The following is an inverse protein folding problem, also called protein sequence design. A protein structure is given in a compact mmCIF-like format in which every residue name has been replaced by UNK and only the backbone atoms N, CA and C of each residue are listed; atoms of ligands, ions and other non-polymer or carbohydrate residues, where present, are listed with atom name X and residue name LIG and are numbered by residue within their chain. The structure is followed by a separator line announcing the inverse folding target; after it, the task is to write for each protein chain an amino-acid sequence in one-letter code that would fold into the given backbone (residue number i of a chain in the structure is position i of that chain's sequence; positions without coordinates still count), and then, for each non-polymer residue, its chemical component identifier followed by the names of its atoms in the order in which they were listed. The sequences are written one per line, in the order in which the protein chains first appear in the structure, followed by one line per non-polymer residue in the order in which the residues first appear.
data_IF_488926994570
#
_entry.id   IF_488926994570
#
_cell.length_a   1.000
_cell.length_b   1.000
_cell.length_c   1.000
_cell.angle_alpha   90.00
_cell.angle_beta   90.00
_cell.angle_gamma   90.00
#
_symmetry.space_group_name_H-M   'P 1'
#
loop_
_entity.id
_entity.type
_entity.pdbx_description
1 polymer ?
#
# COMPACT_ATOMS: atom_id res chain seq x y z
N UNK A 1 -44.14 58.33 6.62
CA UNK A 1 -44.94 57.17 6.53
C UNK A 1 -45.20 56.80 7.59
N UNK A 2 -44.24 56.41 9.02
CA UNK A 2 -44.29 56.22 10.12
C UNK A 2 -45.18 56.98 10.89
N UNK A 3 -44.80 58.41 10.88
CA UNK A 3 -45.92 59.53 11.35
C UNK A 3 -47.52 59.48 10.70
N UNK A 4 -47.48 58.93 9.71
CA UNK A 4 -48.76 58.98 8.70
C UNK A 4 -49.39 57.19 9.70
N UNK A 5 -49.11 56.44 9.76
CA UNK A 5 -49.57 54.73 10.21
C UNK A 5 -49.70 55.01 11.67
N UNK A 6 -48.57 55.82 12.59
CA UNK A 6 -49.26 56.38 14.08
C UNK A 6 -50.38 57.40 14.36
N UNK A 7 -50.75 58.30 13.17
CA UNK A 7 -51.89 59.19 12.79
C UNK A 7 -53.40 58.05 12.53
N UNK A 8 -53.15 57.36 12.10
CA UNK A 8 -54.48 56.25 12.00
C UNK A 8 -54.41 55.64 13.09
N UNK A 9 -53.40 55.28 13.74
CA UNK A 9 -53.69 54.33 14.90
C UNK A 9 -54.16 54.94 15.89
N UNK A 10 -54.14 56.49 16.15
CA UNK A 10 -53.88 57.62 16.98
C UNK A 10 -56.00 57.81 16.44
N UNK A 11 -56.25 58.13 15.38
CA UNK A 11 -57.52 58.25 15.30
C UNK A 11 -58.68 57.13 15.28
N UNK A 12 -57.97 55.49 15.14
CA UNK A 12 -58.92 54.73 15.88
C UNK A 12 -58.97 54.31 17.48
N UNK A 13 -57.85 54.42 17.90
CA UNK A 13 -58.10 55.03 19.54
C UNK A 13 -58.77 56.54 19.68
N UNK A 14 -59.80 57.02 19.41
CA UNK A 14 -60.41 58.17 19.75
C UNK A 14 -59.30 59.21 20.55
N UNK A 15 -58.12 59.31 20.06
CA UNK A 15 -57.06 60.81 20.70
C UNK A 15 -57.09 61.36 19.46
N UNK A 16 -57.90 62.46 18.37
CA UNK A 16 -58.58 62.98 17.91
C UNK A 16 -56.79 63.86 17.69
N UNK A 17 -56.64 65.00 18.82
CA UNK A 17 -55.64 65.51 19.19
C UNK A 17 -54.44 65.33 18.73
N UNK A 18 -54.16 63.76 19.30
CA UNK A 18 -52.94 62.82 18.79
C UNK A 18 -52.68 63.14 17.49
N UNK A 19 -53.99 62.47 16.70
CA UNK A 19 -53.87 62.48 15.12
C UNK A 19 -53.33 63.35 14.51
N UNK A 20 -53.97 64.65 14.96
CA UNK A 20 -53.40 65.59 14.36
C UNK A 20 -51.90 66.42 14.35
N UNK A 21 -51.93 65.77 15.38
CA UNK A 21 -50.30 66.43 15.81
C UNK A 21 -49.09 65.56 14.89
N UNK A 22 -49.75 63.77 14.86
CA UNK A 22 -48.79 62.69 14.17
C UNK A 22 -49.10 63.43 12.46
N UNK A 23 -50.32 63.64 11.74
CA UNK A 23 -50.34 63.86 10.61
C UNK A 23 -49.50 65.49 10.10
N UNK A 24 -49.82 66.39 11.21
CA UNK A 24 -48.84 67.67 11.10
C UNK A 24 -47.43 67.15 10.49
N UNK A 25 -46.89 66.49 11.77
CA UNK A 25 -45.72 65.87 11.48
C UNK A 25 -45.31 65.21 10.16
N UNK A 26 -46.41 64.46 9.50
CA UNK A 26 -45.87 62.96 8.14
C UNK A 26 -46.12 64.51 7.47
N UNK A 27 -46.50 65.97 7.46
CA UNK A 27 -46.79 66.57 6.16
C UNK A 27 -45.63 67.66 6.28
N UNK A 28 -45.08 67.92 6.99
CA UNK A 28 -43.56 69.01 7.51
C UNK A 28 -42.49 67.89 7.12
N UNK A 29 -42.33 66.68 7.36
CA UNK A 29 -41.38 65.79 6.86
C UNK A 29 -41.89 65.39 5.23
N UNK A 30 -42.81 65.46 4.65
CA UNK A 30 -42.79 65.37 3.35
C UNK A 30 -42.68 66.41 2.52
N UNK A 31 -42.76 67.93 3.20
CA UNK A 31 -42.26 68.80 2.74
C UNK A 31 -40.24 68.88 2.27
N UNK A 32 -40.47 68.57 3.36
CA UNK A 32 -38.83 68.05 4.24
C UNK A 32 -38.04 67.22 2.83
N UNK A 33 -38.87 66.39 2.62
CA UNK A 33 -38.34 65.24 1.64
C UNK A 33 -38.53 65.83 0.29
N UNK A 34 -39.41 66.74 -0.17
CA UNK A 34 -39.76 67.35 -1.43
C UNK A 34 -38.63 68.17 -1.28
N UNK A 35 -37.91 68.79 -0.82
CA UNK A 35 -36.89 69.87 -1.04
C UNK A 35 -35.65 69.18 -1.00
N UNK A 36 -35.06 67.84 -0.61
CA UNK A 36 -34.29 67.02 -0.97
C UNK A 36 -34.27 66.53 -2.04
N UNK A 37 -35.14 65.81 -2.12
CA UNK A 37 -35.05 64.67 -3.51
C UNK A 37 -35.15 65.93 -4.99
N UNK A 38 -35.73 67.05 -4.97
CA UNK A 38 -35.33 68.08 -5.88
C UNK A 38 -33.98 67.91 -6.61
N UNK A 39 -33.49 67.67 -5.47
CA UNK A 39 -32.10 67.71 -6.04
C UNK A 39 -31.16 65.94 -6.59
N UNK A 40 -31.80 65.70 -6.91
CA UNK A 40 -31.40 64.68 -7.32
C UNK A 40 -31.81 64.14 -8.67
N UNK A 41 -30.59 63.85 -9.67
CA UNK A 41 -30.40 63.56 -11.03
C UNK A 41 -31.88 63.49 -11.79
N UNK A 42 -31.69 63.60 -13.00
CA UNK A 42 -32.69 63.78 -13.97
C UNK A 42 -33.72 62.16 -14.47
N UNK A 43 -32.61 61.16 -14.46
CA UNK A 43 -33.01 60.29 -14.84
C UNK A 43 -34.15 58.82 -14.02
N UNK A 44 -34.28 59.77 -12.67
CA UNK A 44 -35.18 59.05 -11.59
C UNK A 44 -36.15 60.33 -10.90
N UNK A 45 -36.17 61.26 -11.58
CA UNK A 45 -37.14 62.15 -11.09
C UNK A 45 -38.50 61.87 -11.55
N UNK A 46 -38.83 61.58 -12.64
CA UNK A 46 -40.45 61.22 -12.36
C UNK A 46 -41.04 60.09 -11.27
N UNK A 47 -40.49 58.97 -11.15
CA UNK A 47 -41.12 58.16 -10.31
C UNK A 47 -41.31 58.43 -8.69
N UNK A 48 -39.89 59.46 -8.23
CA UNK A 48 -39.77 60.09 -7.01
C UNK A 48 -41.09 61.33 -6.80
N UNK A 49 -41.16 62.01 -8.13
CA UNK A 49 -42.33 63.34 -8.39
C UNK A 49 -43.95 62.78 -8.14
N UNK A 50 -44.14 61.38 -9.06
CA UNK A 50 -45.35 60.69 -8.73
C UNK A 50 -45.60 60.31 -7.55
N UNK A 51 -44.42 59.43 -6.82
CA UNK A 51 -44.96 58.98 -5.62
C UNK A 51 -44.93 59.71 -4.09
N UNK A 52 -44.04 61.05 -4.82
CA UNK A 52 -44.49 62.33 -3.72
C UNK A 52 -45.77 62.66 -3.45
N UNK A 53 -46.28 63.06 -5.28
CA UNK A 53 -47.57 63.49 -5.25
C UNK A 53 -48.43 63.20 -4.69
N UNK A 54 -48.07 61.68 -5.24
CA UNK A 54 -49.62 60.38 -4.26
C UNK A 54 -49.75 60.79 -2.63
N UNK A 55 -48.13 60.65 -2.48
CA UNK A 55 -48.05 60.65 -1.03
C UNK A 55 -49.00 61.66 -0.30
N UNK A 56 -48.84 62.64 -0.99
CA UNK A 56 -48.62 64.46 -0.46
C UNK A 56 -50.13 64.62 -0.76
N UNK A 57 -50.93 64.18 -1.77
CA UNK A 57 -52.03 64.16 -1.48
C UNK A 57 -53.31 63.29 -1.02
N UNK A 58 -52.65 62.16 -0.40
CA UNK A 58 -53.16 61.29 0.73
C UNK A 58 -52.84 61.73 2.03
N UNK A 59 -51.86 62.31 2.12
CA UNK A 59 -51.30 62.56 3.91
C UNK A 59 -52.28 64.21 4.31
N UNK A 60 -52.00 64.68 2.55
CA UNK A 60 -52.21 66.08 3.07
C UNK A 60 -53.98 66.29 3.34
N UNK A 61 -55.29 64.99 2.30
CA UNK A 61 -56.40 65.24 2.52
C UNK A 61 -56.60 64.49 3.96
N UNK A 62 -55.88 63.51 4.37
CA UNK A 62 -56.00 63.13 5.59
C UNK A 62 -55.91 64.03 6.75
N UNK A 63 -54.64 65.23 6.72
CA UNK A 63 -54.39 65.75 7.74
C UNK A 63 -55.77 67.49 7.47
N UNK A 64 -56.10 67.79 6.41
CA UNK A 64 -56.97 68.50 6.65
C UNK A 64 -58.96 68.37 7.21
N UNK A 65 -58.84 66.85 6.78
CA UNK A 65 -59.84 66.43 7.30
C UNK A 65 -60.03 66.48 9.03
N UNK A 66 -58.61 65.60 9.49
CA UNK A 66 -58.22 65.15 10.70
C UNK A 66 -58.57 66.60 11.55
N UNK A 67 -57.75 68.11 11.56
CA UNK A 67 -57.48 69.26 11.64
C UNK A 67 -59.31 69.96 11.18
N UNK A 68 -60.00 69.89 10.16
CA UNK A 68 -61.44 70.40 10.38
C UNK A 68 -62.11 69.92 11.48
N UNK A 69 -62.48 68.45 11.69
CA UNK A 69 -63.04 67.79 12.44
C UNK A 69 -62.92 67.86 13.99
N UNK A 70 -61.37 67.82 14.02
CA UNK A 70 -60.83 68.23 15.56
C UNK A 70 -61.17 69.76 15.81
N UNK A 71 -61.28 70.88 15.45
CA UNK A 71 -61.41 72.13 15.65
C UNK A 71 -62.70 72.25 15.09
N UNK A 72 -64.33 71.59 15.03
CA UNK A 72 -65.31 71.73 14.90
C UNK A 72 -66.01 70.72 15.64
N UNK A 73 -66.01 69.44 15.93
CA UNK A 73 -66.64 68.58 16.97
C UNK A 73 -65.94 68.21 18.10
N UNK A 74 -64.58 67.91 18.28
CA UNK A 74 -63.74 67.46 19.10
C UNK A 74 -63.44 68.35 19.93
N UNK A 75 -62.70 69.38 19.60
CA UNK A 75 -61.79 70.29 20.14
C UNK A 75 -60.70 70.12 21.27
N UNK A 76 -60.18 68.54 21.35
CA UNK A 76 -59.25 68.15 21.72
C UNK A 76 -58.01 69.01 21.60
N UNK A 77 -57.22 69.08 22.53
CA UNK A 77 -55.82 70.00 22.59
C UNK A 77 -54.83 69.37 21.88
N UNK A 78 -54.21 69.78 20.97
CA UNK A 78 -52.98 69.42 19.96
C UNK A 78 -51.76 68.86 20.86
N UNK A 79 -51.15 68.04 20.93
CA UNK A 79 -50.39 67.87 21.97
C UNK A 79 -48.93 68.59 20.77
N UNK A 80 -47.35 68.61 21.71
CA UNK A 80 -46.44 68.81 21.68
C UNK A 80 -45.47 67.27 20.37
N UNK A 81 -44.96 67.64 19.37
CA UNK A 81 -44.51 65.76 19.27
C UNK A 81 -43.41 65.23 20.46
N UNK A 82 -42.61 66.16 20.94
CA UNK A 82 -41.68 65.70 22.16
C UNK A 82 -42.66 65.15 23.59
N UNK A 83 -43.90 64.88 23.64
CA UNK A 83 -44.74 64.94 24.48
C UNK A 83 -45.56 62.82 24.12
N UNK A 84 -45.01 63.11 22.84
CA UNK A 84 -45.66 61.92 22.21
C UNK A 84 -44.52 60.73 22.79
N UNK A 85 -44.74 59.23 22.41
CA UNK A 85 -44.41 58.37 22.76
C UNK A 85 -43.16 58.00 21.50
N UNK A 86 -42.35 57.70 21.59
CA UNK A 86 -41.09 57.50 20.66
C UNK A 86 -41.48 56.38 19.81
N UNK A 87 -41.21 56.27 18.31
CA UNK A 87 -41.93 55.45 17.52
C UNK A 87 -40.37 54.06 17.31
N UNK A 88 -40.51 52.99 17.91
CA UNK A 88 -39.48 52.02 17.76
C UNK A 88 -39.37 51.37 16.47
N UNK A 89 -38.12 51.29 15.35
CA UNK A 89 -37.74 50.48 14.47
C UNK A 89 -37.81 49.19 14.81
N UNK A 90 -38.34 47.79 13.59
CA UNK A 90 -38.29 46.79 14.01
C UNK A 90 -37.24 46.45 12.54
N UNK A 91 -36.36 45.30 13.20
CA UNK A 91 -34.95 44.86 12.41
C UNK A 91 -36.16 43.67 11.30
N UNK A 92 -36.09 44.08 10.27
CA UNK A 92 -37.15 42.75 9.08
C UNK A 92 -36.03 42.23 8.44
N UNK A 93 -34.69 42.45 8.33
CA UNK A 93 -33.91 42.00 7.28
C UNK A 93 -32.42 41.72 8.41
N UNK A 94 -32.29 40.58 7.84
CA UNK A 94 -30.55 40.13 8.24
C UNK A 94 -29.84 40.07 7.07
N UNK A 95 -28.51 40.25 7.17
CA UNK A 95 -27.19 40.45 5.82
C UNK A 95 -27.50 39.03 6.06
N UNK A 96 -27.17 38.94 4.39
CA UNK A 96 -26.97 37.01 3.91
C UNK A 96 -25.32 37.36 4.11
N UNK A 97 -24.64 36.06 4.84
CA UNK A 97 -23.04 36.13 4.64
C UNK A 97 -22.98 35.36 3.43
N UNK A 98 -21.49 35.85 2.55
CA UNK A 98 -20.56 35.16 1.61
C UNK A 98 -20.80 34.25 1.56
N UNK A 99 -21.34 33.16 0.86
CA UNK A 99 -21.27 31.68 0.61
C UNK A 99 -20.17 31.56 -0.68
N UNK A 100 -18.37 31.49 -0.60
CA UNK A 100 -17.62 31.04 -1.62
C UNK A 100 -17.97 29.52 -2.43
N UNK A 101 -18.54 28.52 -1.85
CA UNK A 101 -18.97 27.58 -2.13
C UNK A 101 -20.75 27.81 -2.98
N UNK A 102 -21.19 28.75 -2.93
CA UNK A 102 -22.21 28.84 -4.04
C UNK A 102 -22.52 28.30 -5.14
N UNK A 103 -23.22 26.99 -5.84
CA UNK A 103 -23.11 26.43 -6.81
C UNK A 103 -23.91 27.52 -7.76
N UNK A 104 -24.74 28.43 -7.77
CA UNK A 104 -24.90 29.32 -8.75
C UNK A 104 -24.45 30.61 -8.77
N UNK A 105 -23.33 30.99 -7.73
CA UNK A 105 -22.15 32.03 -8.42
C UNK A 105 -20.81 31.36 -9.04
N UNK A 106 -20.50 29.75 -8.35
CA UNK A 106 -19.56 29.76 -8.44
C UNK A 106 -19.28 28.34 -9.33
N UNK A 107 -20.65 27.51 -10.11
CA UNK A 107 -21.08 26.92 -10.90
C UNK A 107 -20.03 25.30 -10.39
N UNK A 108 -19.98 24.06 -10.81
CA UNK A 108 -19.57 23.03 -10.01
C UNK A 108 -18.28 22.86 -10.18
N UNK A 109 -17.73 22.68 -8.60
CA UNK A 109 -16.00 21.95 -8.67
C UNK A 109 -15.81 21.48 -9.42
N UNK A 110 -14.52 21.85 -10.49
CA UNK A 110 -13.75 21.17 -11.44
C UNK A 110 -12.89 20.05 -10.93
N UNK A 111 -12.32 20.25 -9.31
CA UNK A 111 -11.59 19.51 -8.42
C UNK A 111 -12.49 18.64 -7.38
N UNK A 112 -13.51 18.06 -7.75
CA UNK A 112 -14.14 17.45 -6.34
C UNK A 112 -13.43 16.18 -6.43
N UNK A 113 -12.46 15.91 -7.69
CA UNK A 113 -12.11 14.31 -7.41
C UNK A 113 -10.60 14.61 -6.94
N UNK A 114 -10.09 15.50 -7.03
CA UNK A 114 -8.64 16.04 -5.56
C UNK A 114 -8.75 15.76 -4.60
N UNK A 115 -7.88 14.63 -4.59
CA UNK A 115 -7.42 14.57 -2.66
C UNK A 115 -6.85 15.83 -2.57
N UNK A 116 -6.94 15.97 -1.17
CA UNK A 116 -6.24 17.30 -0.91
C UNK A 116 -4.86 16.94 -0.53
N UNK A 117 -3.73 17.86 -0.57
CA UNK A 117 -2.43 17.79 0.01
C UNK A 117 -1.95 17.07 1.64
N UNK A 118 -2.95 17.55 1.89
CA UNK A 118 -2.80 17.43 3.88
C UNK A 118 -2.97 15.13 4.23
N UNK A 119 -4.30 15.15 3.09
CA UNK A 119 -4.72 13.85 3.20
C UNK A 119 -3.83 12.78 2.21
N UNK A 120 -3.18 13.20 0.73
CA UNK A 120 -2.05 12.26 0.41
C UNK A 120 -0.66 12.48 1.33
N UNK A 121 -0.41 13.33 2.12
CA UNK A 121 0.93 13.40 2.76
C UNK A 121 0.28 12.55 4.10
N UNK A 122 -0.69 12.82 4.63
CA UNK A 122 -0.83 11.11 5.63
C UNK A 122 -1.00 10.16 5.23
N UNK A 123 -1.59 9.89 3.95
CA UNK A 123 -1.26 8.80 3.44
C UNK A 123 -0.28 8.24 2.93
N UNK A 124 0.42 8.69 2.45
CA UNK A 124 2.21 8.59 2.43
C UNK A 124 2.64 8.44 3.43
N UNK A 125 3.00 9.01 4.71
CA UNK A 125 3.20 8.59 5.63
C UNK A 125 3.15 7.77 6.52
N UNK A 126 2.06 6.82 6.35
CA UNK A 126 0.70 5.71 6.73
C UNK A 126 1.67 4.57 6.03
N UNK A 127 1.67 4.74 4.20
CA UNK A 127 1.95 3.51 3.67
C UNK A 127 3.48 3.23 4.09
N UNK A 128 4.41 4.19 4.10
CA UNK A 128 5.51 4.17 4.78
C UNK A 128 5.79 3.28 6.09
N UNK A 129 4.78 3.52 7.38
CA UNK A 129 4.81 2.70 8.18
C UNK A 129 4.34 1.52 8.47
N UNK A 130 3.55 1.10 7.17
CA UNK A 130 2.90 -0.22 6.94
C UNK A 130 4.24 -0.94 6.28
N UNK A 131 4.95 -0.15 4.77
CA UNK A 131 5.95 -0.92 4.63
C UNK A 131 7.29 -1.22 5.59
N UNK A 132 7.16 -0.42 6.27
CA UNK A 132 8.18 -0.58 7.53
C UNK A 132 7.96 -2.20 8.44
N UNK A 133 7.28 -1.94 9.17
CA UNK A 133 6.25 -3.36 9.80
C UNK A 133 6.20 -4.27 8.77
N UNK A 134 6.08 -4.52 7.64
CA UNK A 134 5.83 -5.37 6.90
C UNK A 134 7.21 -6.15 6.88
N UNK A 135 8.16 -5.14 6.47
CA UNK A 135 9.54 -6.17 6.48
C UNK A 135 9.84 -6.38 7.61
N UNK A 136 9.58 -5.59 8.94
CA UNK A 136 9.88 -6.22 10.15
C UNK A 136 9.75 -7.45 10.14
N UNK A 137 8.33 -8.03 10.16
CA UNK A 137 7.64 -9.40 10.44
C UNK A 137 8.29 -10.06 9.79
N UNK A 138 8.26 -9.40 8.21
CA UNK A 138 9.02 -10.79 7.50
C UNK A 138 10.37 -11.40 7.97
N UNK A 139 10.93 -10.49 8.00
CA UNK A 139 12.60 -10.39 8.78
C UNK A 139 13.01 -11.52 9.49
N UNK A 140 11.75 -11.39 10.68
CA UNK A 140 11.72 -12.06 11.81
C UNK A 140 11.26 -13.18 11.43
N UNK A 141 10.31 -13.81 10.71
CA UNK A 141 9.92 -14.66 10.41
C UNK A 141 11.14 -15.52 9.41
N UNK A 142 11.74 -15.10 8.66
CA UNK A 142 12.63 -15.59 7.85
C UNK A 142 13.98 -15.88 8.77
N UNK A 143 14.62 -14.86 9.86
CA UNK A 143 15.16 -15.52 11.31
C UNK A 143 14.89 -16.44 11.95
N UNK A 144 13.34 -16.49 12.10
CA UNK A 144 12.73 -18.19 12.59
C UNK A 144 12.94 -18.99 12.57
N UNK A 145 12.31 -18.82 11.02
CA UNK A 145 12.87 -19.82 10.05
C UNK A 145 14.03 -20.65 9.97
N UNK A 146 15.10 -20.23 9.22
CA UNK A 146 16.60 -20.64 9.45
C UNK A 146 17.03 -20.68 10.59
N UNK A 147 16.68 -20.66 12.14
CA UNK A 147 16.97 -21.11 13.16
C UNK A 147 16.40 -22.14 12.86
N UNK A 148 15.06 -22.42 13.08
CA UNK A 148 14.63 -23.67 12.73
C UNK A 148 15.15 -24.68 12.11
N UNK A 149 15.27 -24.42 11.13
CA UNK A 149 15.73 -25.82 9.74
C UNK A 149 17.46 -25.69 10.67
N UNK A 150 18.56 -24.73 11.13
CA UNK A 150 19.52 -24.96 11.57
C UNK A 150 19.29 -25.97 12.15
N UNK A 151 18.52 -26.28 13.35
CA UNK A 151 18.02 -26.85 14.57
C UNK A 151 17.94 -28.29 13.64
N UNK A 152 16.82 -28.43 12.72
CA UNK A 152 16.62 -29.61 12.36
C UNK A 152 17.26 -30.08 11.69
N UNK A 153 18.48 -29.54 11.14
CA UNK A 153 19.29 -30.22 10.41
C UNK A 153 20.65 -30.80 11.10
N UNK A 154 20.93 -30.08 12.25
CA UNK A 154 21.62 -30.66 13.40
C UNK A 154 21.09 -32.13 13.97
N UNK A 155 19.98 -31.91 14.34
CA UNK A 155 19.09 -32.72 15.12
C UNK A 155 18.95 -34.42 13.69
N UNK A 156 19.27 -33.88 12.72
CA UNK A 156 18.48 -34.73 11.78
C UNK A 156 17.16 -35.42 11.60
N UNK A 157 16.12 -34.56 12.27
CA UNK A 157 14.83 -34.73 12.62
C UNK A 157 13.86 -35.30 11.10
N UNK A 158 14.37 -34.81 9.87
CA UNK A 158 13.96 -34.66 8.65
C UNK A 158 14.43 -36.60 8.69
N UNK A 159 15.18 -37.18 8.76
CA UNK A 159 16.13 -38.03 8.25
C UNK A 159 14.99 -39.68 9.42
N UNK A 160 15.00 -38.94 10.52
CA UNK A 160 14.51 -39.84 11.58
C UNK A 160 13.31 -40.54 11.31
N UNK A 161 13.41 -42.12 11.40
CA UNK A 161 12.26 -42.97 10.54
C UNK A 161 11.01 -42.73 11.81
N UNK A 162 10.04 -42.24 11.73
CA UNK A 162 9.08 -42.14 13.06
C UNK A 162 8.25 -43.12 12.89
N UNK A 163 7.61 -43.87 13.66
CA UNK A 163 6.43 -44.64 13.49
C UNK A 163 6.84 -46.09 12.58
N UNK A 164 8.20 -46.49 13.03
CA UNK A 164 8.55 -48.15 12.77
C UNK A 164 8.27 -48.09 11.41
N UNK A 165 9.09 -47.21 10.75
CA UNK A 165 9.50 -46.79 8.98
C UNK A 165 11.14 -47.90 9.11
N UNK A 166 11.63 -47.61 10.95
CA UNK A 166 12.85 -48.30 10.03
C UNK A 166 13.02 -49.79 9.71
N UNK A 167 11.63 -50.27 10.08
CA UNK A 167 10.99 -51.82 9.68
C UNK A 167 10.88 -52.25 8.59
N UNK A 168 11.02 -50.96 7.70
CA UNK A 168 10.87 -51.02 5.95
C UNK A 168 12.18 -50.58 5.22
N UNK A 169 11.88 -51.18 3.93
CA UNK A 169 13.11 -50.16 3.05
C UNK A 169 12.35 -48.90 3.01
N UNK A 170 13.44 -47.61 3.46
CA UNK A 170 13.08 -46.22 3.03
C UNK A 170 12.20 -46.00 1.80
N UNK A 171 11.30 -44.98 1.54
CA UNK A 171 10.43 -44.55 0.14
C UNK A 171 11.55 -44.58 -0.80
N UNK A 172 12.75 -43.73 -0.47
CA UNK A 172 13.65 -43.03 -1.43
C UNK A 172 14.60 -44.11 -2.01
N UNK A 173 15.35 -44.96 -0.99
CA UNK A 173 15.94 -46.00 -2.04
C UNK A 173 14.58 -47.24 -2.28
N UNK A 174 13.80 -47.31 -2.18
CA UNK A 174 12.58 -47.93 -3.41
C UNK A 174 12.50 -47.39 -4.53
N UNK A 175 12.43 -45.80 -4.61
CA UNK A 175 12.22 -45.26 -5.71
C UNK A 175 13.65 -45.52 -6.60
N UNK A 176 14.59 -45.51 -5.83
CA UNK A 176 15.80 -45.31 -6.56
C UNK A 176 16.66 -46.66 -7.13
N UNK A 177 15.99 -47.71 -6.42
CA UNK A 177 15.67 -49.60 -7.33
C UNK A 177 15.48 -49.35 -8.17
N UNK A 178 13.88 -48.85 -7.82
CA UNK A 178 12.63 -48.63 -9.06
C UNK A 178 13.41 -48.37 -10.61
N UNK A 179 13.87 -46.91 -10.28
CA UNK A 179 14.80 -46.27 -11.74
C UNK A 179 16.00 -47.17 -12.06
N UNK A 180 16.93 -47.52 -11.18
CA UNK A 180 17.89 -48.52 -11.54
C UNK A 180 17.44 -49.83 -12.42
N UNK A 181 16.49 -50.46 -11.73
CA UNK A 181 15.80 -51.51 -12.67
C UNK A 181 15.08 -51.19 -13.78
N UNK A 182 14.52 -50.04 -14.12
CA UNK A 182 13.77 -49.61 -15.32
C UNK A 182 15.34 -49.30 -16.16
N UNK A 183 16.18 -48.89 -16.14
CA UNK A 183 17.87 -48.79 -16.98
C UNK A 183 18.73 -50.34 -16.34
N UNK A 184 18.72 -51.25 -16.69
CA UNK A 184 19.16 -52.58 -16.65
C UNK A 184 20.31 -52.20 -17.42
N UNK A 185 20.72 -51.73 -17.99
CA UNK A 185 22.44 -51.48 -18.99
C UNK A 185 23.06 -50.25 -18.96
N UNK A 186 22.26 -49.44 -17.07
CA UNK A 186 23.20 -48.28 -16.75
C UNK A 186 24.67 -48.77 -16.46
N UNK A 187 24.79 -49.54 -15.37
CA UNK A 187 26.19 -50.21 -15.27
C UNK A 187 27.48 -50.08 -16.59
N UNK A 188 27.20 -50.47 -17.93
CA UNK A 188 27.76 -51.29 -18.90
C UNK A 188 27.30 -49.71 -19.43
N UNK A 189 26.41 -48.87 -19.55
CA UNK A 189 26.73 -47.64 -20.08
C UNK A 189 27.59 -46.77 -19.28
N UNK A 190 28.07 -46.76 -18.25
CA UNK A 190 28.67 -46.02 -17.36
C UNK A 190 30.15 -46.24 -17.85
N UNK A 191 30.11 -47.79 -17.92
CA UNK A 191 31.58 -48.37 -18.25
C UNK A 191 32.13 -47.80 -19.43
N UNK A 192 30.89 -47.80 -20.63
CA UNK A 192 31.44 -47.46 -21.51
C UNK A 192 31.40 -46.23 -21.89
N UNK A 193 30.88 -45.05 -21.14
CA UNK A 193 31.26 -43.56 -21.26
C UNK A 193 32.52 -43.30 -20.22
N UNK A 194 33.31 -44.30 -20.01
CA UNK A 194 34.44 -43.96 -19.19
C UNK A 194 35.44 -44.63 -19.92
N UNK A 195 35.25 -45.98 -20.79
CA UNK A 195 36.01 -46.29 -21.34
C UNK A 195 35.88 -45.22 -23.04
N UNK A 196 35.43 -44.49 -23.32
CA UNK A 196 35.35 -43.08 -24.36
C UNK A 196 36.12 -42.24 -23.71
N UNK A 197 36.11 -41.96 -22.51
CA UNK A 197 36.48 -40.51 -22.44
C UNK A 197 38.00 -40.95 -22.20
N UNK A 198 38.78 -41.94 -21.26
CA UNK A 198 39.83 -42.22 -21.77
C UNK A 198 40.72 -43.10 -22.17
N UNK A 199 39.83 -43.02 -23.78
CA UNK A 199 40.29 -43.43 -24.78
C UNK A 199 40.69 -42.08 -25.57
N UNK A 200 39.90 -40.96 -25.45
CA UNK A 200 39.74 -39.42 -25.80
C UNK A 200 41.10 -38.67 -25.18
N UNK A 201 41.20 -38.96 -23.73
CA UNK A 201 42.26 -38.89 -23.10
C UNK A 201 44.07 -38.93 -23.82
N UNK A 202 43.40 -40.32 -24.23
CA UNK A 202 44.99 -40.89 -24.72
C UNK A 202 45.35 -39.91 -25.80
N UNK A 203 43.92 -40.18 -26.87
CA UNK A 203 44.10 -39.53 -28.22
C UNK A 203 45.32 -37.98 -27.86
N UNK A 204 44.02 -36.88 -27.00
CA UNK A 204 44.67 -35.92 -26.86
C UNK A 204 46.35 -35.30 -26.69
N UNK A 205 46.31 -36.84 -25.39
CA UNK A 205 47.77 -36.46 -25.20
C UNK A 205 49.22 -37.32 -26.14
N UNK A 206 48.44 -38.16 -27.08
CA UNK A 206 49.35 -38.03 -28.46
C UNK A 206 49.45 -37.83 -29.27
N UNK A 207 48.37 -36.22 -29.67
CA UNK A 207 48.77 -35.20 -29.95
C UNK A 207 49.47 -34.28 -29.73
N UNK A 208 49.61 -33.64 -28.21
CA UNK A 208 50.30 -32.87 -27.69
C UNK A 208 51.77 -33.63 -27.29
N UNK A 209 51.92 -34.90 -27.37
CA UNK A 209 53.79 -35.35 -27.45
C UNK A 209 53.65 -35.27 -28.87
N UNK A 210 53.12 -35.66 -29.82
CA UNK A 210 53.56 -35.13 -31.04
C UNK A 210 53.69 -33.79 -31.76
N UNK A 211 53.05 -32.74 -30.99
CA UNK A 211 53.21 -31.22 -31.27
C UNK A 211 54.45 -30.66 -30.42
N UNK A 212 54.36 -31.33 -28.95
CA UNK A 212 56.04 -30.90 -28.54
C UNK A 212 57.35 -31.93 -29.24
N UNK A 213 56.85 -33.21 -30.06
CA UNK A 213 58.31 -33.39 -30.41
C UNK A 213 58.78 -32.54 -32.53
N UNK A 214 57.68 -32.38 -32.23
CA UNK A 214 57.54 -31.39 -33.89
C UNK A 214 58.09 -30.13 -33.28
N UNK A 215 58.04 -29.35 -32.25
CA UNK A 215 58.52 -28.40 -32.10
C UNK A 215 59.90 -28.45 -31.03
N UNK A 216 60.07 -29.56 -30.78
CA UNK A 216 61.59 -29.97 -30.38
C UNK A 216 62.85 -30.09 -31.87
N UNK A 217 62.37 -30.37 -32.44
CA UNK A 217 62.62 -30.51 -33.90
C UNK A 217 63.13 -29.27 -35.01
N UNK A 218 61.63 -28.41 -34.39
CA UNK A 218 61.69 -27.07 -35.10
C UNK A 218 63.06 -26.09 -34.69
N UNK A 219 63.20 -26.67 -33.19
CA UNK A 219 63.84 -25.68 -32.45
C UNK A 219 65.50 -25.79 -32.54
N UNK A 220 65.86 -27.29 -33.05
CA UNK A 220 66.92 -27.89 -33.52
C UNK A 220 67.49 -27.21 -34.78
N UNK A 221 66.66 -27.10 -35.73
CA UNK A 221 66.63 -26.40 -36.42
C UNK A 221 67.12 -25.05 -37.07
N UNK A 222 66.72 -24.10 -36.05
CA UNK A 222 66.37 -22.55 -36.08
C UNK A 222 66.99 -22.11 -34.99
N UNK A 223 68.42 -22.51 -34.24
CA UNK A 223 68.79 -21.72 -33.28
C UNK A 223 68.49 -20.19 -32.63
N UNK A 224 68.15 -19.33 -34.03
CA UNK A 224 67.95 -18.18 -33.46
C UNK A 224 66.24 -17.83 -33.21
N UNK A 225 65.50 -19.00 -33.43
CA UNK A 225 63.91 -18.83 -33.20
C UNK A 225 63.87 -18.62 -31.68
N UNK A 226 64.80 -19.24 -31.01
CA UNK A 226 64.98 -19.26 -29.13
C UNK A 226 64.50 -17.66 -28.65
N UNK A 227 64.63 -16.55 -29.62
CA UNK A 227 64.69 -15.01 -29.24
C UNK A 227 63.28 -14.42 -29.64
N UNK A 228 62.79 -15.52 -30.40
CA UNK A 228 61.33 -14.82 -30.91
C UNK A 228 59.97 -14.85 -29.60
N UNK A 229 59.69 -14.10 -29.49
CA UNK A 229 58.05 -13.85 -28.83
C UNK A 229 57.00 -14.97 -28.83
N UNK A 230 57.26 -15.14 -30.15
CA UNK A 230 56.05 -16.01 -30.33
C UNK A 230 55.95 -17.64 -30.09
N UNK A 231 57.20 -17.96 -30.00
CA UNK A 231 57.96 -19.11 -30.36
C UNK A 231 57.90 -19.24 -28.33
N UNK A 232 58.29 -18.70 -27.55
CA UNK A 232 58.25 -18.47 -26.15
C UNK A 232 56.39 -18.86 -25.95
N UNK A 233 55.45 -17.67 -26.41
CA UNK A 233 54.40 -17.95 -26.29
C UNK A 233 53.99 -18.81 -26.68
N UNK A 234 54.38 -19.32 -27.63
CA UNK A 234 53.92 -21.07 -27.89
C UNK A 234 54.42 -22.30 -27.00
N UNK A 235 55.65 -22.36 -26.67
CA UNK A 235 56.09 -23.62 -25.39
C UNK A 235 55.08 -23.07 -23.95
N UNK A 236 54.72 -21.67 -23.85
CA UNK A 236 53.89 -21.27 -22.64
C UNK A 236 52.69 -22.24 -22.99
N UNK A 237 51.73 -21.60 -24.01
CA UNK A 237 50.47 -21.88 -24.34
C UNK A 237 50.74 -23.58 -24.00
N UNK A 238 51.60 -24.71 -24.51
CA UNK A 238 51.66 -26.24 -24.47
C UNK A 238 52.14 -26.49 -23.31
N UNK A 239 52.98 -25.59 -22.30
CA UNK A 239 53.17 -26.17 -21.09
C UNK A 239 51.78 -25.87 -20.16
N UNK A 240 50.76 -24.71 -20.82
CA UNK A 240 49.66 -24.51 -20.14
C UNK A 240 48.58 -25.68 -20.23
N UNK A 241 48.53 -26.37 -21.45
CA UNK A 241 47.82 -27.39 -21.90
C UNK A 241 48.25 -28.83 -21.30
N UNK A 242 49.30 -28.64 -21.22
CA UNK A 242 49.92 -30.36 -20.30
C UNK A 242 49.67 -30.20 -19.10
N UNK A 243 49.76 -29.00 -18.72
CA UNK A 243 49.10 -28.71 -16.96
C UNK A 243 47.93 -28.84 -17.05
N UNK A 244 47.21 -28.42 -17.77
CA UNK A 244 45.25 -28.75 -18.02
C UNK A 244 45.26 -30.43 -17.76
N UNK A 245 46.41 -30.92 -19.26
CA UNK A 245 45.76 -32.36 -18.90
C UNK A 245 46.41 -33.10 -17.86
N UNK A 246 47.36 -32.99 -17.01
CA UNK A 246 47.72 -33.60 -15.77
C UNK A 246 46.68 -33.64 -14.99
N UNK A 247 45.96 -32.24 -14.79
CA UNK A 247 44.74 -32.24 -13.59
C UNK A 247 43.65 -32.82 -14.34
N UNK A 248 43.72 -32.56 -15.59
CA UNK A 248 42.20 -33.91 -16.12
C UNK A 248 42.69 -35.16 -15.93
N UNK A 249 43.80 -35.59 -16.39
CA UNK A 249 44.35 -36.90 -15.91
C UNK A 249 43.54 -37.35 -14.29
N UNK A 250 44.47 -36.43 -13.27
CA UNK A 250 44.03 -36.72 -12.09
C UNK A 250 42.74 -36.96 -11.37
N UNK A 251 41.84 -36.06 -12.31
CA UNK A 251 40.53 -35.88 -12.29
C UNK A 251 39.71 -37.16 -13.05
N UNK A 252 40.03 -37.81 -14.02
CA UNK A 252 39.65 -38.87 -14.53
C UNK A 252 39.77 -40.18 -13.86
N UNK A 253 41.07 -40.62 -12.72
CA UNK A 253 41.41 -41.40 -11.86
C UNK A 253 40.71 -41.19 -11.08
N UNK A 254 39.98 -40.15 -10.67
CA UNK A 254 39.57 -40.43 -9.21
C UNK A 254 38.10 -40.19 -9.65
N UNK A 255 37.41 -39.80 -10.85
CA UNK A 255 35.93 -40.51 -11.58
C UNK A 255 36.21 -41.66 -11.37
N UNK A 256 37.32 -42.47 -12.11
CA UNK A 256 37.25 -43.70 -12.56
C UNK A 256 36.79 -44.64 -10.96
N UNK A 257 37.38 -44.03 -9.78
CA UNK A 257 37.87 -44.87 -8.39
C UNK A 257 36.41 -44.50 -7.74
N UNK A 258 35.81 -43.29 -8.16
CA UNK A 258 34.40 -43.38 -7.63
C UNK A 258 33.19 -44.07 -8.25
N UNK A 259 33.61 -43.89 -9.88
CA UNK A 259 32.85 -44.70 -10.54
C UNK A 259 32.58 -46.44 -10.32
N UNK A 260 34.22 -46.57 -9.74
CA UNK A 260 33.99 -48.30 -9.46
C UNK A 260 33.34 -48.43 -8.17
N UNK A 261 33.28 -47.89 -7.18
CA UNK A 261 32.39 -47.74 -6.30
C UNK A 261 30.86 -47.75 -5.94
N UNK A 262 30.46 -46.89 -6.94
CA UNK A 262 29.21 -46.78 -7.22
C UNK A 262 28.85 -47.90 -8.05
N UNK A 263 28.95 -48.57 -9.10
CA UNK A 263 29.30 -50.22 -9.94
C UNK A 263 29.13 -50.68 -8.87
N UNK A 264 29.27 -50.67 -7.65
CA UNK A 264 29.24 -51.89 -6.72
C UNK A 264 27.70 -51.58 -5.99
N UNK A 265 28.18 -50.71 -5.81
CA UNK A 265 26.57 -50.25 -5.00
C UNK A 265 25.46 -50.23 -6.09
N UNK A 266 25.72 -49.96 -7.07
CA UNK A 266 24.46 -50.55 -8.20
C UNK A 266 23.99 -52.27 -8.44
N UNK A 267 24.91 -52.43 -8.22
CA UNK A 267 24.93 -54.15 -8.17
C UNK A 267 24.26 -54.97 -7.03
N UNK A 268 24.33 -53.96 -5.47
CA UNK A 268 23.47 -53.91 -4.74
C UNK A 268 21.91 -53.65 -4.98
N UNK A 269 21.91 -52.16 -5.17
CA UNK A 269 20.42 -51.89 -5.37
C UNK A 269 19.80 -52.81 -6.59
N UNK A 270 20.62 -52.99 -7.69
CA UNK A 270 19.32 -53.84 -8.86
C UNK A 270 19.61 -55.42 -8.18
N UNK A 271 19.58 -55.71 -6.67
CA UNK A 271 18.92 -57.05 -6.29
C UNK A 271 17.94 -57.26 -6.01
N UNK A 272 17.19 -58.13 -6.12
CA UNK A 272 15.66 -58.76 -5.80
C UNK A 272 15.56 -57.98 -4.30
N UNK A 273 14.41 -57.32 -4.27
CA UNK A 273 14.01 -56.63 -2.88
C UNK A 273 14.04 -57.00 -1.20
N UNK A 274 13.76 -58.66 -1.66
CA UNK A 274 13.78 -59.61 -0.67
C UNK A 274 15.80 -60.14 -0.05
N UNK A 275 16.67 -60.00 -1.16
CA UNK A 275 17.93 -59.61 -1.07
C UNK A 275 18.44 -58.85 -0.60
N UNK A 276 17.45 -57.54 -0.70
CA UNK A 276 18.16 -56.14 -0.58
C UNK A 276 18.26 -55.89 0.97
N UNK A 277 16.81 -56.24 1.50
CA UNK A 277 16.45 -56.27 2.65
C UNK A 277 17.07 -56.55 3.90
N UNK A 278 17.71 -58.22 2.97
CA UNK A 278 18.80 -58.86 4.01
C UNK A 278 20.50 -58.58 3.89
N UNK A 279 20.97 -57.58 2.86
CA UNK A 279 22.09 -56.72 2.80
C UNK A 279 21.88 -55.75 4.12
N UNK A 280 21.23 -54.97 4.60
CA UNK A 280 20.78 -54.14 4.90
C UNK A 280 20.66 -54.59 7.20
N UNK A 281 21.12 -53.69 8.17
CA UNK A 281 21.69 -54.18 8.79
C UNK A 281 20.44 -53.80 9.45
N UNK A 282 20.19 -54.47 9.71
CA UNK A 282 18.37 -54.39 11.17
C UNK A 282 18.48 -53.91 12.27
N UNK A 283 17.93 -52.83 12.34
CA UNK A 283 18.09 -51.79 13.61
C UNK A 283 17.43 -52.42 14.60
N UNK A 284 17.32 -53.41 15.55
CA UNK A 284 16.83 -53.94 16.52
C UNK A 284 16.71 -53.49 17.99
N UNK A 285 17.68 -52.38 17.91
CA UNK A 285 17.70 -51.44 19.28
C UNK A 285 16.76 -50.70 19.62
N UNK A 286 16.40 -50.15 18.37
CA UNK A 286 14.61 -48.89 18.98
C UNK A 286 13.65 -50.05 18.93
N UNK A 287 13.44 -51.36 19.04
CA UNK A 287 12.26 -52.03 19.67
C UNK A 287 12.07 -52.26 20.74
N UNK A 288 12.78 -52.08 21.83
CA UNK A 288 12.38 -51.72 23.08
C UNK A 288 11.56 -50.98 23.86
N UNK A 289 10.33 -51.73 24.84
CA UNK A 289 9.67 -51.02 24.83
C UNK A 289 9.31 -49.63 26.02
N UNK A 290 10.91 -49.75 26.40
CA UNK A 290 11.89 -48.63 26.67
C UNK A 290 11.55 -47.05 25.87
N UNK A 291 11.90 -47.43 24.51
CA UNK A 291 11.88 -46.35 23.28
C UNK A 291 10.64 -45.93 22.77
N UNK A 292 9.74 -46.97 22.57
CA UNK A 292 8.79 -46.48 21.48
C UNK A 292 8.11 -45.85 22.46
N UNK A 293 7.63 -45.70 23.52
CA UNK A 293 7.25 -43.84 24.30
C UNK A 293 7.91 -42.52 23.85
N UNK A 294 9.48 -42.51 23.38
CA UNK A 294 9.90 -41.59 23.28
C UNK A 294 9.94 -41.00 21.68
N UNK A 295 9.78 -42.43 20.80
CA UNK A 295 9.91 -42.48 19.40
C UNK A 295 8.20 -41.88 19.20
N UNK A 296 7.34 -42.31 19.98
CA UNK A 296 6.11 -41.74 19.23
C UNK A 296 6.02 -39.85 20.38
N UNK A 297 6.42 -39.81 20.62
CA UNK A 297 6.77 -38.34 21.29
C UNK A 297 7.66 -37.44 20.61
N UNK A 298 8.53 -38.07 19.80
CA UNK A 298 9.40 -36.96 18.61
C UNK A 298 8.13 -36.95 17.56
N UNK A 299 7.79 -37.69 17.63
CA UNK A 299 6.71 -38.07 16.23
C UNK A 299 5.87 -36.94 16.20
N UNK A 300 5.09 -36.72 17.13
CA UNK A 300 4.19 -35.81 17.74
C UNK A 300 4.64 -34.39 17.81
N UNK A 301 6.09 -34.57 18.11
CA UNK A 301 7.10 -33.13 18.35
C UNK A 301 6.69 -32.53 17.06
N UNK A 302 7.26 -33.68 15.99
CA UNK A 302 7.79 -32.95 14.64
C UNK A 302 6.93 -32.65 13.93
N UNK A 303 5.32 -33.58 14.21
CA UNK A 303 4.07 -33.12 13.18
C UNK A 303 3.59 -31.69 14.01
N UNK A 304 3.79 -31.31 15.31
CA UNK A 304 3.58 -29.94 16.45
C UNK A 304 4.69 -28.84 15.15
N UNK A 305 5.74 -29.53 15.31
CA UNK A 305 6.57 -28.36 14.15
C UNK A 305 6.43 -28.33 12.56
N UNK A 306 5.70 -28.98 11.87
CA UNK A 306 5.30 -29.00 10.48
C UNK A 306 4.08 -28.01 10.98
N UNK A 307 2.61 -28.44 11.69
CA UNK A 307 1.61 -27.55 12.48
C UNK A 307 2.05 -25.98 11.82
N UNK A 308 3.17 -25.78 13.08
CA UNK A 308 3.91 -24.47 13.48
C UNK A 308 4.66 -23.97 12.18
N UNK A 309 4.75 -24.05 11.17
CA UNK A 309 5.58 -23.68 9.79
C UNK A 309 3.84 -23.53 8.79
N UNK A 310 3.30 -24.43 8.79
CA UNK A 310 2.32 -24.46 8.16
C UNK A 310 1.27 -22.88 8.94
N UNK A 311 0.83 -23.03 10.01
CA UNK A 311 0.31 -22.31 10.53
C UNK A 311 1.73 -20.26 10.35
N UNK A 312 2.44 -20.27 10.42
CA UNK A 312 3.08 -19.28 9.94
C UNK A 312 3.50 -19.01 8.88
N UNK A 313 3.47 -19.66 8.38
CA UNK A 313 3.05 -19.21 6.82
C UNK A 313 1.89 -18.74 6.01
N UNK A 314 0.80 -19.49 6.32
CA UNK A 314 -0.77 -18.81 6.70
C UNK A 314 -0.92 -17.48 6.95
N UNK A 315 -0.42 -16.97 8.45
CA UNK A 315 -0.52 -16.26 9.68
C UNK A 315 0.49 -14.76 8.82
N UNK A 316 1.85 -15.24 7.89
CA UNK A 316 2.14 -14.64 6.98
C UNK A 316 1.63 -13.67 5.75
N UNK A 317 0.77 -14.58 5.40
CA UNK A 317 0.19 -14.06 3.74
C UNK A 317 -1.17 -13.51 3.89
N UNK A 318 -1.77 -14.10 4.76
CA UNK A 318 -3.12 -13.22 5.89
C UNK A 318 -2.43 -11.56 5.87
N UNK A 319 -1.14 -11.53 7.07
CA UNK A 319 -0.79 -10.53 6.78
C UNK A 319 -0.40 -9.28 5.76
N UNK A 320 0.18 -10.07 5.06
CA UNK A 320 0.43 -9.53 3.66
C UNK A 320 -0.66 -8.87 2.95
N UNK A 321 -1.94 -9.56 2.98
CA UNK A 321 -3.08 -9.64 2.35
C UNK A 321 -3.83 -8.03 3.21
N UNK A 322 -3.86 -8.17 4.47
CA UNK A 322 -4.38 -7.10 5.34
C UNK A 322 -3.92 -6.31 5.11
N UNK A 323 -2.35 -5.69 5.07
CA UNK A 323 -1.51 -4.32 5.14
C UNK A 323 -1.58 -3.70 3.99
N UNK A 324 -2.06 -4.94 2.55
CA UNK A 324 -1.92 -4.28 1.16
C UNK A 324 -3.56 -3.38 0.94
N UNK A 325 -5.04 -4.28 1.50
CA UNK A 325 -6.24 -3.61 1.62
C UNK A 325 -6.29 -2.81 2.16
N UNK A 326 -5.69 -2.26 3.76
CA UNK A 326 -5.63 -1.64 4.77
C UNK A 326 -5.38 -0.21 4.15
N UNK A 327 -6.42 0.51 3.32
CA UNK A 327 -6.28 1.93 2.78
C UNK A 327 -7.46 2.80 3.74
N UNK A 328 -6.59 3.73 3.90
CA UNK A 328 -7.11 4.99 4.82
C UNK A 328 -7.80 5.89 4.90
N UNK A 329 -7.65 6.63 3.18
CA UNK A 329 -7.63 7.46 2.55
C UNK A 329 -8.87 8.03 2.81
N UNK A 330 -9.85 6.96 3.07
CA UNK A 330 -11.45 7.35 3.62
C UNK A 330 -11.39 7.99 5.06
N UNK A 331 -10.66 7.57 6.17
CA UNK A 331 -10.62 7.97 7.08
C UNK A 331 -9.83 9.47 7.30
N UNK A 332 -8.54 9.58 6.80
CA UNK A 332 -8.11 11.10 6.68
C UNK A 332 -9.17 11.85 5.99
N UNK A 333 -9.86 11.73 5.30
CA UNK A 333 -10.55 12.56 3.98
C UNK A 333 -11.77 12.88 5.75
N UNK A 334 -12.08 11.89 6.56
CA UNK A 334 -13.47 12.14 7.47
C UNK A 334 -12.89 13.04 8.25
N UNK A 335 -12.11 12.53 9.14
CA UNK A 335 -11.26 13.43 10.34
C UNK A 335 -10.28 14.98 10.00
N UNK A 336 -10.57 15.34 9.08
CA UNK A 336 -10.25 16.91 8.81
C UNK A 336 -9.93 18.08 9.68
N UNK A 337 -10.58 17.55 10.87
CA UNK A 337 -10.85 18.65 11.95
C UNK A 337 -10.17 18.33 13.34
N UNK A 338 -9.03 17.56 13.53
CA UNK A 338 -8.71 17.03 14.51
C UNK A 338 -7.43 16.80 14.02
N UNK A 339 -6.11 17.35 14.40
CA UNK A 339 -4.50 16.83 14.35
C UNK A 339 -4.17 15.51 14.03
N UNK A 340 -3.71 15.20 12.63
CA UNK A 340 -3.31 14.44 12.17
C UNK A 340 -2.62 13.34 12.60
N UNK A 341 -1.82 13.79 14.28
CA UNK A 341 -1.34 13.19 14.62
C UNK A 341 -1.78 12.13 16.26
N UNK A 342 -3.10 12.04 15.82
CA UNK A 342 -3.70 10.65 16.86
C UNK A 342 -3.76 9.65 15.89
N UNK A 343 -3.79 9.66 14.79
CA UNK A 343 -4.18 8.47 14.13
C UNK A 343 -2.86 7.24 14.41
N UNK A 344 -2.12 7.68 14.80
CA UNK A 344 -0.85 6.24 15.24
C UNK A 344 -1.26 5.68 16.03
N UNK A 345 -2.21 6.08 16.87
CA UNK A 345 -1.67 5.74 18.66
C UNK A 345 -3.26 4.74 18.46
N UNK A 346 -4.18 4.83 17.81
CA UNK A 346 -5.58 4.17 18.00
C UNK A 346 -6.17 2.57 17.33
N UNK A 347 -5.29 1.99 16.57
CA UNK A 347 -5.31 0.91 16.12
C UNK A 347 -4.19 -0.31 16.27
#
# INVERSE_FOLDING_TARGET
LTYYCCGLIAEENKKHGQAVCYYEVAVERLKEAWKNGEKISSDKTNIFKDAHMFTNDVIMGKYKVAKRDNDSVYFEKVPTLSSLPAVQGAIVAKPQPFDCHDPEVCGVDIFQKLVPLDTHLATSEYSEEKAKLLREIIELTENKNRELETFMLCLQLNRAPLNNEYLRLPRELLDCCAAVTARPNMSKELVSAMQQLNSQHHEVTEQVDEFEQLLKIFEENNDSIKSNKEYKDLELNLKTIRDMMLQANESNIELHRHMTTIIDHLKILNLPLEQLEKTLPIITELDDEANKPKITRLALLNEKIETMKNQREMLLNDFRKKIHDDDITKLVLMQRQENHKVIHLTK
#
